data_IF_250415870528
#
_entry.id   IF_250415870528
#
_cell.length_a   1.000
_cell.length_b   1.000
_cell.length_c   1.000
_cell.angle_alpha   90.00
_cell.angle_beta   90.00
_cell.angle_gamma   90.00
#
_symmetry.space_group_name_H-M   'P 1'
#
loop_
_entity.id
_entity.type
_entity.pdbx_description
1 polymer ?
#
# COMPACT_ATOMS: atom_id res chain seq x y z
N UNK A 1 -12.61 5.59 4.31
CA UNK A 1 -11.82 5.93 2.83
C UNK A 1 -9.95 5.86 3.03
N UNK A 2 -9.66 5.80 1.79
CA UNK A 2 -8.13 6.15 1.40
C UNK A 2 -6.95 5.26 0.97
N UNK A 3 -5.87 5.56 1.58
CA UNK A 3 -4.87 4.49 1.19
C UNK A 3 -3.99 4.14 2.53
N UNK A 4 -3.75 3.28 2.80
CA UNK A 4 -3.17 2.47 3.70
C UNK A 4 -1.73 1.38 3.40
N UNK A 5 -0.91 1.38 4.10
CA UNK A 5 -0.13 0.03 3.45
C UNK A 5 0.30 -0.35 5.36
N UNK A 6 -0.12 -1.78 5.28
CA UNK A 6 -0.11 -1.99 6.72
C UNK A 6 1.79 -2.96 6.48
N UNK A 7 1.99 -3.16 8.11
CA UNK A 7 3.44 -3.89 7.96
C UNK A 7 3.21 -4.47 9.32
N UNK A 8 3.79 -5.57 9.59
CA UNK A 8 4.16 -6.32 10.98
C UNK A 8 5.51 -5.99 11.26
N UNK A 9 6.03 -5.29 12.36
CA UNK A 9 7.31 -4.75 12.88
C UNK A 9 8.34 -6.33 13.06
N UNK A 10 8.35 -6.99 12.30
CA UNK A 10 9.46 -7.99 12.52
C UNK A 10 11.14 -7.41 12.61
N UNK A 11 11.37 -6.51 11.12
CA UNK A 11 12.18 -5.94 11.43
C UNK A 11 12.06 -4.50 11.01
N UNK A 12 13.03 -3.64 10.90
CA UNK A 12 13.19 -2.24 10.07
C UNK A 12 12.86 -2.35 8.75
N UNK A 13 13.09 -3.08 8.32
CA UNK A 13 12.66 -3.48 6.73
C UNK A 13 11.24 -3.76 6.20
N UNK A 14 10.25 -3.78 7.26
CA UNK A 14 9.18 -3.88 6.45
C UNK A 14 8.55 -2.70 7.23
N UNK A 15 8.99 -1.75 7.63
CA UNK A 15 8.50 -0.62 8.06
C UNK A 15 9.11 0.16 6.87
N UNK A 16 10.20 -0.28 6.49
CA UNK A 16 11.01 1.19 5.26
C UNK A 16 10.11 0.53 3.91
N UNK A 17 9.96 -0.84 3.83
CA UNK A 17 9.33 -1.27 2.19
C UNK A 17 7.95 -0.45 2.62
N UNK A 18 7.04 -0.67 3.76
CA UNK A 18 5.90 -0.04 3.45
C UNK A 18 5.93 1.70 3.28
N UNK A 19 6.95 2.44 3.84
CA UNK A 19 7.30 3.60 3.53
C UNK A 19 7.22 4.01 2.19
N UNK A 20 7.79 2.99 1.45
CA UNK A 20 8.54 3.50 -0.22
C UNK A 20 7.54 3.15 -0.62
N UNK A 21 6.31 2.21 -0.90
CA UNK A 21 5.20 1.75 -1.66
C UNK A 21 3.97 2.99 -0.88
N UNK A 22 3.94 3.36 0.02
CA UNK A 22 2.88 4.32 0.70
C UNK A 22 3.27 5.45 -0.06
N UNK A 23 4.79 6.13 -0.19
CA UNK A 23 4.67 7.59 -0.88
C UNK A 23 4.52 7.62 -2.12
N UNK A 24 4.25 6.45 -2.92
CA UNK A 24 4.19 6.48 -4.42
C UNK A 24 2.73 6.03 -4.91
N UNK A 25 1.95 5.61 -3.83
CA UNK A 25 0.39 5.25 -4.13
C UNK A 25 -0.45 6.45 -3.48
N UNK A 26 -0.05 6.92 -2.63
CA UNK A 26 -1.04 8.02 -1.75
C UNK A 26 -1.74 8.61 -2.12
N UNK A 27 -1.13 9.35 -3.60
CA UNK A 27 -1.68 10.43 -4.23
C UNK A 27 -2.65 9.83 -5.21
N UNK A 28 -2.80 8.07 -5.48
CA UNK A 28 -3.86 7.53 -6.67
C UNK A 28 -5.07 8.66 -6.64
N UNK A 29 -5.28 8.85 -7.98
CA UNK A 29 -6.86 9.90 -7.70
C UNK A 29 -8.00 9.24 -7.58
N UNK A 30 -9.28 9.39 -7.40
CA UNK A 30 -10.47 8.94 -6.69
C UNK A 30 -10.61 8.11 -5.35
N UNK A 31 -9.43 8.20 -4.47
CA UNK A 31 -9.38 7.84 -2.96
C UNK A 31 -9.42 9.22 -2.05
N UNK A 32 -9.70 9.27 -0.84
CA UNK A 32 -10.15 10.03 0.08
C UNK A 32 -8.38 10.14 0.72
N UNK A 33 -7.42 10.05 0.66
CA UNK A 33 -6.00 10.99 0.90
C UNK A 33 -5.43 9.31 1.85
N UNK A 34 -4.20 10.04 1.98
CA UNK A 34 -2.83 9.30 2.35
C UNK A 34 -3.57 8.96 3.77
N UNK A 35 -3.59 7.35 4.36
CA UNK A 35 -3.62 6.88 5.77
C UNK A 35 -2.18 6.95 6.39
N UNK A 36 -1.45 6.84 5.50
CA UNK A 36 0.00 6.53 5.98
C UNK A 36 0.01 4.73 6.12
N UNK A 37 1.32 4.81 6.66
CA UNK A 37 1.75 3.22 7.56
C UNK A 37 1.23 3.41 8.69
N UNK A 38 0.69 1.80 8.57
CA UNK A 38 -0.08 1.64 9.79
C UNK A 38 0.63 -0.38 10.37
N UNK A 39 0.99 -0.17 11.83
CA UNK A 39 1.21 -1.63 12.36
C UNK A 39 0.06 -2.62 12.25
N UNK A 40 0.15 -3.89 12.01
CA UNK A 40 -1.05 -4.80 11.47
C UNK A 40 -0.66 -6.54 12.29
N UNK A 41 -1.04 -7.02 13.04
CA UNK A 41 -0.89 -7.92 13.30
C UNK A 41 -1.81 -9.26 12.72
N UNK A 42 -1.32 -9.08 11.55
CA UNK A 42 -1.87 -9.90 10.19
C UNK A 42 -0.47 -11.17 10.56
N UNK A 43 -1.55 -12.89 10.08
CA UNK A 43 -0.80 -13.34 9.87
C UNK A 43 0.20 -13.66 9.08
N UNK A 44 -0.09 -13.42 7.65
CA UNK A 44 0.35 -13.28 6.54
C UNK A 44 2.24 -12.29 6.51
N UNK A 45 1.71 -11.13 7.29
CA UNK A 45 2.94 -10.12 7.65
C UNK A 45 3.79 -10.97 8.93
N UNK A 46 3.39 -11.76 9.40
CA UNK A 46 4.19 -12.01 10.71
C UNK A 46 5.33 -13.20 10.36
N UNK A 47 4.14 -14.18 9.38
CA UNK A 47 4.99 -15.42 9.23
C UNK A 47 5.66 -15.97 8.28
N UNK A 48 5.88 -14.55 7.53
CA UNK A 48 6.72 -14.78 6.31
C UNK A 48 8.09 -14.25 6.44
N UNK A 49 9.13 -15.24 5.98
CA UNK A 49 11.04 -14.51 6.41
C UNK A 49 11.36 -13.02 5.63
N UNK A 50 10.58 -12.34 5.34
CA UNK A 50 11.48 -11.62 4.38
C UNK A 50 10.24 -10.38 4.70
N UNK A 51 10.93 -9.00 4.20
CA UNK A 51 9.92 -7.68 4.20
C UNK A 51 8.64 -8.28 3.43
N UNK A 52 7.41 -7.78 4.12
CA UNK A 52 6.06 -7.91 3.69
C UNK A 52 4.97 -7.26 4.21
N UNK A 53 4.45 -6.20 3.02
CA UNK A 53 3.58 -5.49 3.42
C UNK A 53 2.10 -5.79 3.09
N UNK A 54 0.63 -5.31 3.42
CA UNK A 54 -0.73 -5.50 3.09
C UNK A 54 -0.83 -3.87 2.17
N UNK A 55 -1.41 -3.78 1.19
CA UNK A 55 -1.96 -2.39 0.34
C UNK A 55 -3.27 -2.50 0.69
N UNK A 56 -4.13 -1.66 1.65
CA UNK A 56 -5.63 -1.51 1.46
C UNK A 56 -5.71 -0.05 0.40
N UNK A 57 -6.72 -0.60 0.06
CA UNK A 57 -7.36 0.37 -1.23
C UNK A 57 -8.53 0.77 -0.89
N UNK A 58 -8.96 2.22 -0.15
CA UNK A 58 -10.28 2.44 -0.05
C UNK A 58 -10.96 1.42 1.04
N UNK A 59 -12.10 2.17 1.35
CA UNK A 59 -13.39 1.28 1.37
C UNK A 59 -14.50 0.94 0.72
N UNK A 60 -15.08 -0.60 0.88
CA UNK A 60 -16.29 -0.84 0.13
C UNK A 60 -17.24 0.36 0.98
N UNK A 61 -17.61 0.58 1.18
CA UNK A 61 -18.71 1.71 1.77
C UNK A 61 -18.83 3.19 1.40
N UNK A 62 -17.42 3.47 0.28
CA UNK A 62 -17.30 4.51 -0.40
C UNK A 62 -17.51 4.34 -1.76
N UNK A 63 -18.62 5.10 -2.30
CA UNK A 63 -19.05 4.32 -4.21
C UNK A 63 -18.19 5.38 -4.84
N UNK A 64 -17.46 6.40 -4.24
CA UNK A 64 -16.15 6.87 -5.72
C UNK A 64 -15.16 6.16 -5.61
N UNK A 65 -14.72 5.74 -4.58
CA UNK A 65 -13.49 4.28 -4.43
C UNK A 65 -13.49 3.40 -4.80
N UNK A 66 -14.94 2.77 -5.03
CA UNK A 66 -15.10 1.57 -5.34
C UNK A 66 -15.32 1.50 -7.00
N UNK A 67 -15.78 3.17 -7.71
CA UNK A 67 -15.57 2.88 -9.17
C UNK A 67 -14.28 2.84 -9.23
N UNK A 68 -13.41 3.61 -8.47
CA UNK A 68 -11.94 3.95 -8.78
C UNK A 68 -11.23 2.67 -9.13
N UNK A 69 -11.49 1.75 -8.43
CA UNK A 69 -11.36 0.34 -8.32
C UNK A 69 -11.32 -0.35 -9.12
N UNK A 70 -12.61 -0.33 -9.79
CA UNK A 70 -13.14 -1.15 -11.29
C UNK A 70 -12.80 -0.28 -12.57
N UNK A 71 -11.92 0.71 -12.32
CA UNK A 71 -11.06 1.28 -13.52
C UNK A 71 -9.81 0.22 -13.80
N UNK A 72 -9.85 -0.21 -14.99
CA UNK A 72 -8.66 -0.46 -15.00
C UNK A 72 -7.30 0.28 -15.85
N UNK A 73 -7.34 1.42 -15.83
CA UNK A 73 -6.47 2.47 -15.91
C UNK A 73 -5.57 2.92 -14.17
N UNK A 74 -6.93 2.89 -13.55
CA UNK A 74 -6.45 3.10 -11.94
C UNK A 74 -5.71 1.74 -11.43
N UNK A 75 -5.88 0.51 -11.89
CA UNK A 75 -5.69 -0.49 -11.45
C UNK A 75 -4.15 -0.61 -11.80
N UNK A 76 -3.58 -0.26 -13.22
CA UNK A 76 -2.89 -0.09 -13.81
C UNK A 76 -1.37 0.92 -12.94
N UNK A 77 -2.28 1.81 -12.37
CA UNK A 77 -1.71 3.01 -12.00
C UNK A 77 -0.79 2.45 -10.57
N UNK A 78 -1.87 1.62 -9.81
CA UNK A 78 -1.37 1.24 -8.27
C UNK A 78 -0.38 0.44 -8.80
N UNK A 79 -0.64 -0.75 -9.93
CA UNK A 79 0.60 -1.26 -9.86
C UNK A 79 1.40 -1.39 -10.33
N UNK A 80 1.94 0.17 -11.38
CA UNK A 80 3.23 0.89 -11.64
C UNK A 80 3.77 1.44 -10.43
N UNK A 81 3.13 1.66 -9.95
CA UNK A 81 3.24 2.82 -8.32
C UNK A 81 3.93 2.32 -7.38
N UNK A 82 3.54 0.90 -6.93
CA UNK A 82 3.37 -0.36 -5.90
C UNK A 82 5.22 -0.90 -6.84
N UNK A 83 4.86 -1.15 -7.91
CA UNK A 83 6.59 -1.77 -8.20
C UNK A 83 7.46 -0.58 -8.39
N UNK A 84 7.11 0.54 -8.02
CA UNK A 84 8.25 2.08 -8.29
C UNK A 84 8.83 2.16 -7.01
N UNK A 85 7.78 1.68 -5.94
CA UNK A 85 8.19 1.75 -4.75
C UNK A 85 8.98 0.62 -4.31
N UNK A 86 8.70 -0.28 -4.39
CA UNK A 86 9.50 -1.52 -4.25
C UNK A 86 11.19 -1.68 -5.06
N UNK A 87 10.66 -0.85 -6.12
CA UNK A 87 12.24 -0.48 -6.84
C UNK A 87 13.16 0.32 -6.03
N UNK A 88 12.29 1.47 -5.34
CA UNK A 88 13.10 2.36 -4.71
C UNK A 88 13.75 1.49 -3.38
N UNK A 89 12.43 1.16 -2.59
CA UNK A 89 13.18 0.10 -1.36
C UNK A 89 14.58 -0.50 -1.61
N UNK A 90 14.78 -0.90 -2.54
CA UNK A 90 15.69 -1.97 -3.43
C UNK A 90 16.96 -1.18 -3.45
N UNK A 91 16.64 -0.21 -4.28
CA UNK A 91 17.61 1.18 -5.26
C UNK A 91 18.02 1.67 -3.79
N UNK A 92 17.98 2.27 -2.86
CA UNK A 92 18.27 2.78 -1.81
C UNK A 92 17.35 3.76 -1.67
#
# INVERSE_FOLDING_TARGET
GGIATYYYAKTGNDARLAQKVQSQIANVPGFNGDRGIQEGNLYVLRHTNMPAILVELGFISNPNEERALKSDQTKQDFANRIAAGIASYFGG
#
